data_IF_883540931213
#
_entry.id   IF_883540931213
#
_cell.length_a   1.000
_cell.length_b   1.000
_cell.length_c   1.000
_cell.angle_alpha   90.00
_cell.angle_beta   90.00
_cell.angle_gamma   90.00
#
_symmetry.space_group_name_H-M   'P 1'
#
loop_
_entity.id
_entity.type
_entity.pdbx_description
1 polymer ?
#
# COMPACT_ATOMS: atom_id res chain seq x y z
N UNK A 1 12.11 13.06 -14.54
CA UNK A 1 11.30 12.29 -13.38
C UNK A 1 12.61 11.84 -11.83
N UNK A 2 13.35 11.69 -12.35
CA UNK A 2 14.47 11.26 -11.42
C UNK A 2 14.99 12.15 -9.93
N UNK A 3 14.87 13.51 -10.87
CA UNK A 3 15.37 14.52 -9.46
C UNK A 3 13.97 15.05 -8.58
N UNK A 4 12.45 14.62 -9.00
CA UNK A 4 11.65 14.80 -8.12
C UNK A 4 11.70 13.35 -6.68
N UNK A 5 12.15 12.17 -7.26
CA UNK A 5 12.08 11.26 -6.77
C UNK A 5 13.12 11.13 -5.88
N UNK A 6 14.46 12.02 -6.13
CA UNK A 6 15.56 12.28 -5.42
C UNK A 6 15.56 13.15 -4.63
N UNK A 7 14.74 14.39 -4.31
CA UNK A 7 14.37 15.11 -3.51
C UNK A 7 13.29 14.75 -2.42
N UNK A 8 12.77 14.36 -3.13
CA UNK A 8 11.20 13.54 -1.79
C UNK A 8 11.97 12.48 -1.41
N UNK A 9 12.98 11.65 -1.65
CA UNK A 9 13.70 10.98 -1.08
C UNK A 9 14.68 11.07 0.33
N UNK A 10 15.45 12.08 -0.16
CA UNK A 10 15.79 13.31 1.01
C UNK A 10 15.33 13.58 1.69
N UNK A 11 14.04 14.28 1.60
CA UNK A 11 13.10 14.77 2.77
C UNK A 11 12.49 13.66 3.28
N UNK A 12 12.34 12.88 3.03
CA UNK A 12 11.94 11.09 4.05
C UNK A 12 13.04 10.40 4.62
N UNK A 13 14.72 10.77 4.30
CA UNK A 13 15.43 10.03 4.68
C UNK A 13 15.93 10.96 6.11
N UNK A 14 16.05 12.54 5.69
CA UNK A 14 15.79 13.27 6.91
C UNK A 14 15.64 12.93 7.98
N UNK A 15 14.30 12.26 7.83
CA UNK A 15 13.81 11.84 9.11
C UNK A 15 13.55 10.62 9.79
N UNK A 16 14.20 9.80 9.02
CA UNK A 16 14.79 8.25 8.78
C UNK A 16 13.59 7.58 8.81
N UNK A 17 12.90 8.15 7.77
CA UNK A 17 11.84 7.10 7.34
C UNK A 17 10.28 7.35 8.49
N UNK A 18 10.31 8.21 9.24
CA UNK A 18 9.72 7.88 10.77
C UNK A 18 8.83 9.52 10.66
N UNK A 19 7.57 9.87 10.75
CA UNK A 19 6.85 10.37 10.86
C UNK A 19 5.51 10.14 11.69
N UNK A 20 4.10 11.39 10.91
CA UNK A 20 3.30 10.94 11.76
C UNK A 20 2.08 9.77 10.48
N UNK A 21 1.33 9.28 11.98
CA UNK A 21 0.54 8.45 11.36
C UNK A 21 -0.94 8.93 11.35
N UNK A 22 -2.36 8.10 10.26
CA UNK A 22 -3.21 8.33 10.70
C UNK A 22 -3.49 7.51 11.92
N UNK A 23 -2.97 6.96 12.51
CA UNK A 23 -3.37 5.77 13.81
C UNK A 23 -2.20 6.11 14.78
N UNK A 24 -1.90 7.24 15.07
CA UNK A 24 -0.90 7.97 15.83
C UNK A 24 -1.49 7.73 17.55
N UNK A 25 -2.84 7.88 16.93
CA UNK A 25 -3.76 8.67 18.53
C UNK A 25 -3.42 7.46 19.30
N UNK A 26 -3.35 6.20 19.13
CA UNK A 26 -3.47 4.76 20.01
C UNK A 26 -1.64 4.20 19.94
N UNK A 27 -0.85 4.98 19.53
CA UNK A 27 0.52 4.97 20.32
C UNK A 27 0.77 5.34 21.25
N UNK A 28 0.67 6.59 21.28
CA UNK A 28 1.03 7.23 22.83
C UNK A 28 0.19 6.32 24.07
N UNK A 29 1.03 7.09 25.34
CA UNK A 29 0.11 6.16 26.59
C UNK A 29 -1.25 6.50 27.17
N UNK A 30 -2.16 7.55 25.92
CA UNK A 30 -3.53 7.62 26.37
C UNK A 30 -3.92 6.28 25.60
N UNK A 31 -3.85 6.04 24.78
CA UNK A 31 -3.94 5.16 23.51
C UNK A 31 -3.79 3.75 24.43
N UNK A 32 -2.88 3.11 24.94
CA UNK A 32 -3.07 2.30 26.22
C UNK A 32 -4.59 2.20 27.28
N UNK A 33 -5.23 3.37 27.42
CA UNK A 33 -6.14 3.35 27.90
C UNK A 33 -7.41 3.52 27.84
N UNK A 34 -7.29 3.48 25.82
CA UNK A 34 -8.38 3.48 24.78
C UNK A 34 -9.08 2.10 25.04
N UNK A 35 -9.42 1.37 25.84
CA UNK A 35 -9.98 -0.18 25.67
C UNK A 35 -11.30 -0.15 24.96
N UNK A 36 -12.12 0.42 24.62
CA UNK A 36 -12.98 1.01 24.37
C UNK A 36 -13.03 1.44 23.22
N UNK A 37 -14.31 0.83 21.65
CA UNK A 37 -13.85 0.69 20.45
C UNK A 37 -14.51 2.64 20.19
N UNK A 38 -15.32 3.30 20.70
CA UNK A 38 -15.40 4.72 21.18
C UNK A 38 -14.31 5.54 21.33
N UNK A 39 -13.51 4.87 22.48
CA UNK A 39 -12.71 5.84 23.19
C UNK A 39 -11.27 5.74 22.02
N UNK A 40 -11.29 4.84 21.54
CA UNK A 40 -9.95 4.96 20.64
C UNK A 40 -9.99 5.45 18.91
N UNK A 41 -11.82 5.51 18.49
CA UNK A 41 -12.08 6.49 17.78
C UNK A 41 -11.93 7.55 18.05
N UNK A 42 -12.63 8.15 19.20
CA UNK A 42 -12.32 9.77 19.44
C UNK A 42 -10.74 9.93 19.71
N UNK A 43 -9.86 9.29 20.18
CA UNK A 43 -8.81 9.46 20.31
C UNK A 43 -7.77 9.80 18.74
N UNK A 44 -7.99 8.80 18.44
CA UNK A 44 -7.69 8.65 16.89
C UNK A 44 -8.31 9.79 15.81
N UNK A 45 -9.49 10.46 16.06
CA UNK A 45 -9.94 11.36 15.40
C UNK A 45 -9.05 12.63 15.64
N UNK A 46 -9.58 12.71 16.93
CA UNK A 46 -8.73 14.08 18.02
C UNK A 46 -7.24 14.02 17.25
N UNK A 47 -6.61 13.10 17.25
CA UNK A 47 -4.57 13.72 16.96
C UNK A 47 -5.20 13.55 15.54
N UNK A 48 -5.95 13.25 14.72
CA UNK A 48 -6.14 12.92 13.35
C UNK A 48 -6.35 14.70 12.82
N UNK A 49 -7.68 14.92 13.61
CA UNK A 49 -8.69 16.29 12.52
C UNK A 49 -7.92 17.48 13.43
N UNK A 50 -7.21 17.25 14.61
CA UNK A 50 -6.60 18.59 15.32
C UNK A 50 -5.99 19.48 14.43
N UNK A 51 -6.15 20.93 13.87
CA UNK A 51 -5.57 21.75 13.93
C UNK A 51 -4.22 21.81 13.64
N UNK A 52 -3.76 21.82 15.17
CA UNK A 52 -2.26 21.90 16.03
C UNK A 52 -2.19 20.37 16.17
N UNK A 53 -0.45 19.80 16.19
CA UNK A 53 0.47 18.81 16.20
C UNK A 53 -0.63 18.18 17.62
N UNK A 54 -1.31 17.53 18.13
CA UNK A 54 -1.48 17.35 19.63
C UNK A 54 -0.44 15.89 19.76
N UNK A 55 0.55 15.43 18.95
CA UNK A 55 1.12 14.28 19.15
C UNK A 55 2.29 14.47 20.63
N UNK A 56 2.64 15.84 20.17
CA UNK A 56 3.82 15.96 21.34
C UNK A 56 3.37 16.10 22.90
N UNK A 57 2.06 16.83 23.02
CA UNK A 57 1.47 17.21 23.95
C UNK A 57 0.78 15.57 24.81
N UNK A 58 0.61 14.47 23.65
CA UNK A 58 0.20 13.48 24.35
C UNK A 58 1.31 12.07 24.55
N UNK A 59 2.93 12.24 24.21
CA UNK A 59 3.84 11.63 24.20
C UNK A 59 3.87 10.88 23.06
N UNK A 60 3.08 11.17 21.59
CA UNK A 60 3.24 10.45 20.96
C UNK A 60 4.15 10.90 20.25
N UNK A 61 5.41 9.72 19.70
CA UNK A 61 6.40 9.67 19.31
C UNK A 61 6.63 9.53 17.97
N UNK A 62 7.17 10.14 16.64
CA UNK A 62 7.35 9.75 15.25
C UNK A 62 7.81 8.37 15.07
N UNK A 63 7.13 7.34 14.32
CA UNK A 63 7.42 6.41 14.47
C UNK A 63 7.70 5.76 12.97
N UNK A 64 9.01 4.94 12.48
CA UNK A 64 9.26 4.81 11.28
C UNK A 64 8.74 3.41 11.22
N UNK A 65 7.88 3.04 10.57
CA UNK A 65 7.07 2.12 9.95
C UNK A 65 7.85 1.07 9.06
N UNK A 66 7.83 0.03 9.54
CA UNK A 66 8.35 -1.29 8.56
C UNK A 66 7.84 -1.29 6.99
N UNK A 67 6.15 -0.66 6.94
CA UNK A 67 4.95 -0.51 6.11
C UNK A 67 6.39 0.31 4.84
N UNK A 68 6.81 1.53 5.48
CA UNK A 68 6.94 2.40 4.88
C UNK A 68 8.31 2.71 3.93
N UNK A 69 9.44 1.63 5.23
CA UNK A 69 10.63 1.55 4.08
C UNK A 69 10.41 0.21 3.51
N UNK A 70 9.62 -0.55 3.52
CA UNK A 70 9.69 -1.65 2.54
C UNK A 70 8.89 -1.02 1.42
N UNK A 71 7.87 -0.32 1.07
CA UNK A 71 7.53 0.10 -0.27
C UNK A 71 8.26 1.18 -0.52
N UNK A 72 9.21 2.06 0.24
CA UNK A 72 10.25 2.45 -0.31
C UNK A 72 11.72 2.00 -0.75
N UNK A 73 11.72 0.74 -0.26
CA UNK A 73 12.53 -0.45 -1.09
C UNK A 73 12.50 -0.81 -2.11
N UNK A 74 11.23 -1.15 -2.27
CA UNK A 74 11.00 -1.40 -3.72
C UNK A 74 10.58 -0.25 -4.98
N UNK A 75 10.65 0.56 -4.46
CA UNK A 75 10.32 2.15 -5.13
C UNK A 75 11.75 2.29 -5.63
N UNK A 76 12.98 2.03 -4.82
CA UNK A 76 14.23 2.50 -5.20
C UNK A 76 14.88 1.17 -5.80
N UNK A 77 14.50 0.10 -5.48
CA UNK A 77 14.84 -0.99 -6.49
C UNK A 77 14.51 -1.32 -7.93
N UNK A 78 13.60 -0.46 -8.27
CA UNK A 78 13.35 -0.27 -9.46
C UNK A 78 14.56 0.61 -10.11
N UNK A 79 15.09 1.66 -9.71
CA UNK A 79 15.71 2.35 -10.09
C UNK A 79 17.59 1.53 -9.75
N UNK A 80 17.17 0.56 -9.65
CA UNK A 80 19.15 -0.35 -8.99
C UNK A 80 19.72 0.25 -9.69
N UNK A 81 19.99 0.64 -11.31
CA UNK A 81 20.90 0.36 -12.54
C UNK A 81 21.67 1.71 -11.84
N UNK A 82 20.95 2.75 -11.40
CA UNK A 82 21.73 3.96 -10.50
C UNK A 82 22.36 3.55 -9.29
N UNK A 83 23.90 3.45 -9.01
CA UNK A 83 24.35 2.97 -7.71
C UNK A 83 23.62 3.48 -6.56
N UNK A 84 23.66 4.60 -6.77
CA UNK A 84 22.82 5.64 -5.76
C UNK A 84 21.55 4.97 -5.08
N UNK A 85 20.52 4.40 -5.76
CA UNK A 85 19.69 3.90 -6.03
C UNK A 85 19.43 2.30 -5.26
N UNK A 86 20.01 1.84 -5.78
CA UNK A 86 20.45 0.68 -5.48
C UNK A 86 20.93 0.37 -3.87
N UNK A 87 21.88 1.34 -3.60
CA UNK A 87 22.22 1.53 -2.47
C UNK A 87 21.18 1.91 -1.14
N UNK A 88 20.07 2.86 -1.67
CA UNK A 88 18.86 3.12 -1.01
C UNK A 88 18.05 2.33 -0.86
N UNK A 89 17.90 1.35 -2.07
CA UNK A 89 16.85 0.15 -1.79
C UNK A 89 17.62 -1.08 -1.03
N UNK A 90 18.69 -1.35 -1.23
CA UNK A 90 19.26 -2.29 0.21
C UNK A 90 19.31 -1.87 2.06
N UNK A 91 19.42 -0.61 1.61
CA UNK A 91 19.47 0.12 3.22
C UNK A 91 17.82 -0.17 3.84
N UNK A 92 16.96 0.73 3.22
CA UNK A 92 16.17 0.44 3.20
C UNK A 92 15.55 -0.88 3.35
N UNK A 93 15.77 -2.19 2.30
CA UNK A 93 15.39 -3.50 2.20
C UNK A 93 15.74 -3.95 3.78
N UNK A 94 17.37 -3.99 3.91
CA UNK A 94 17.52 -4.19 5.69
C UNK A 94 17.11 -3.61 7.27
N UNK A 95 16.67 -2.40 6.76
CA UNK A 95 15.84 -1.75 7.92
C UNK A 95 14.58 -2.87 7.81
N UNK A 96 13.91 -2.66 7.00
CA UNK A 96 12.63 -3.78 6.77
C UNK A 96 12.57 -4.84 6.88
N UNK A 97 13.57 -5.97 6.54
CA UNK A 97 13.69 -7.09 6.94
C UNK A 97 14.10 -7.34 8.68
N UNK A 98 15.05 -6.28 9.15
CA UNK A 98 14.82 -6.87 10.54
C UNK A 98 13.78 -6.70 11.04
N UNK A 99 12.79 -5.82 10.53
CA UNK A 99 11.25 -5.69 11.45
C UNK A 99 10.39 -7.23 10.83
N UNK A 100 11.03 -8.28 10.78
CA UNK A 100 10.60 -9.35 10.06
C UNK A 100 9.94 -10.13 11.35
N UNK A 101 8.83 -10.60 11.42
CA UNK A 101 8.39 -11.20 12.75
C UNK A 101 8.99 -12.89 13.11
N UNK A 102 8.89 -13.28 14.48
CA UNK A 102 9.89 -14.78 14.00
C UNK A 102 8.64 -15.03 15.28
N UNK A 103 9.04 -16.83 15.60
CA UNK A 103 7.72 -17.41 16.67
C UNK A 103 6.83 -17.33 15.86
N UNK A 104 5.77 -17.85 16.69
CA UNK A 104 4.66 -17.85 15.34
C UNK A 104 4.18 -17.71 14.33
N UNK A 105 4.29 -16.22 14.01
CA UNK A 105 4.27 -15.19 12.87
C UNK A 105 5.59 -15.23 12.14
N UNK A 106 6.07 -16.45 12.55
CA UNK A 106 7.97 -15.88 11.90
C UNK A 106 7.45 -15.62 10.12
N UNK A 107 8.00 -14.66 9.32
CA UNK A 107 8.16 -14.67 8.17
C UNK A 107 7.42 -13.34 7.49
N UNK A 108 5.89 -12.82 8.62
CA UNK A 108 5.16 -11.81 8.28
C UNK A 108 5.95 -10.68 8.28
N UNK A 109 4.56 -9.62 8.47
CA UNK A 109 5.30 -8.20 9.23
C UNK A 109 3.72 -7.56 9.70
N UNK A 110 3.79 -6.37 10.39
CA UNK A 110 2.44 -6.34 11.58
C UNK A 110 3.05 -4.94 11.07
N UNK A 111 1.34 -3.81 11.62
CA UNK A 111 1.28 -2.59 12.18
C UNK A 111 2.31 -2.75 13.83
N UNK A 112 3.26 -1.60 13.75
CA UNK A 112 3.66 -1.05 15.06
C UNK A 112 2.99 -0.20 15.80
N UNK A 113 1.19 -0.58 15.61
CA UNK A 113 0.63 0.61 16.20
C UNK A 113 -0.83 -0.10 16.14
N UNK A 114 -1.64 0.04 17.18
CA UNK A 114 -3.17 -0.56 16.87
C UNK A 114 -3.93 0.02 15.64
N UNK A 115 -4.75 -0.22 15.28
CA UNK A 115 -6.10 0.34 14.60
C UNK A 115 -7.37 0.08 14.72
N UNK A 116 -8.14 0.69 15.18
CA UNK A 116 -9.76 1.26 15.09
C UNK A 116 -9.67 1.59 13.51
N UNK A 117 -10.79 1.07 12.79
CA UNK A 117 -11.49 1.68 11.65
C UNK A 117 -12.72 1.59 12.21
N UNK A 118 -13.65 2.24 11.02
CA UNK A 118 -15.31 2.49 11.77
C UNK A 118 -16.00 0.92 12.13
N UNK A 119 -15.16 0.01 11.12
CA UNK A 119 -15.62 -1.22 11.18
C UNK A 119 -15.40 -2.04 11.52
N UNK A 120 -13.62 -2.15 12.19
CA UNK A 120 -12.82 -3.48 12.60
C UNK A 120 -12.12 -2.74 13.52
N UNK A 121 -11.54 -3.62 14.39
CA UNK A 121 -9.99 -3.49 15.23
C UNK A 121 -8.84 -4.54 14.99
N UNK A 122 -7.62 -4.00 14.39
CA UNK A 122 -6.48 -5.22 14.35
C UNK A 122 -5.21 -4.63 15.29
N UNK A 123 -5.21 -5.72 16.16
CA UNK A 123 -3.76 -5.10 17.14
C UNK A 123 -2.55 -4.97 16.85
N UNK A 124 -1.59 -4.17 17.41
CA UNK A 124 -0.34 -4.27 17.06
C UNK A 124 0.39 -5.64 16.92
N UNK A 125 0.11 -6.39 17.89
CA UNK A 125 0.66 -7.58 18.07
C UNK A 125 0.37 -8.71 16.90
N UNK A 126 -0.38 -8.58 16.18
CA UNK A 126 -0.58 -9.74 15.05
C UNK A 126 -0.29 -9.02 13.32
N UNK A 127 0.01 -10.24 12.87
CA UNK A 127 0.65 -9.60 11.49
C UNK A 127 -0.47 -9.26 10.61
N UNK A 128 -0.29 -8.20 9.53
CA UNK A 128 -1.03 -7.56 8.55
C UNK A 128 -0.97 -8.22 7.09
N UNK A 129 -1.82 -8.26 6.69
CA UNK A 129 -1.43 -8.90 4.69
C UNK A 129 -1.34 -7.32 4.29
N UNK A 130 -1.60 -6.01 4.60
CA UNK A 130 -0.64 -5.03 3.52
C UNK A 130 0.26 -4.58 4.41
N UNK A 131 0.57 -4.29 5.37
CA UNK A 131 1.65 -4.39 5.82
C UNK A 131 2.94 -5.32 5.70
N UNK A 132 2.66 -7.16 5.55
CA UNK A 132 3.01 -8.01 5.10
C UNK A 132 3.47 -8.12 3.27
N UNK A 133 2.83 -7.31 2.63
CA UNK A 133 2.73 -7.17 0.94
C UNK A 133 3.55 -6.77 0.47
N UNK A 134 3.71 -4.60 1.23
CA UNK A 134 4.79 -3.61 1.18
C UNK A 134 5.92 -4.08 1.88
N UNK A 135 6.22 -4.69 3.09
CA UNK A 135 7.54 -4.91 3.29
C UNK A 135 8.04 -6.03 2.53
N UNK A 136 7.31 -7.33 2.34
CA UNK A 136 8.00 -8.59 1.78
C UNK A 136 7.89 -7.96 0.07
N UNK A 137 7.64 -7.31 -0.98
CA UNK A 137 7.85 -6.69 -1.99
C UNK A 137 8.96 -6.13 -2.45
N UNK A 138 9.04 -4.97 -1.27
CA UNK A 138 10.19 -3.88 -0.88
C UNK A 138 11.94 -5.28 -0.78
N UNK A 139 11.64 -6.17 0.28
CA UNK A 139 12.91 -6.61 0.38
C UNK A 139 13.18 -7.76 -0.40
N UNK A 140 12.27 -7.99 -1.02
CA UNK A 140 12.68 -8.82 -2.58
C UNK A 140 13.29 -8.29 -3.30
N UNK A 141 12.08 -6.98 -3.71
CA UNK A 141 13.07 -6.40 -4.93
C UNK A 141 14.24 -5.65 -4.67
N UNK A 142 14.61 -5.37 -3.21
CA UNK A 142 15.95 -5.23 -2.80
C UNK A 142 17.12 -6.33 -2.54
N UNK A 143 16.93 -7.25 -2.79
CA UNK A 143 17.44 -8.49 -2.61
C UNK A 143 18.06 -8.74 -0.96
N UNK A 144 17.26 -8.40 0.37
CA UNK A 144 17.31 -8.53 1.42
C UNK A 144 16.92 -9.29 2.26
N UNK A 145 15.95 -10.29 1.72
CA UNK A 145 16.01 -11.60 2.20
C UNK A 145 16.35 -12.60 1.64
N UNK A 146 17.31 -13.10 2.86
CA UNK A 146 17.79 -14.83 2.25
C UNK A 146 16.54 -16.06 2.06
N UNK A 147 16.95 -17.17 1.96
CA UNK A 147 16.32 -18.38 1.67
C UNK A 147 15.21 -18.54 2.44
N UNK A 148 16.16 -18.54 3.86
CA UNK A 148 15.22 -19.11 5.41
C UNK A 148 14.06 -18.03 5.55
N UNK A 149 14.24 -17.16 5.08
CA UNK A 149 13.30 -15.85 5.44
C UNK A 149 11.74 -15.75 3.97
N UNK A 150 12.26 -16.02 3.24
CA UNK A 150 11.36 -16.29 1.88
C UNK A 150 10.90 -17.87 2.28
N UNK A 151 11.22 -18.60 2.96
CA UNK A 151 10.81 -19.65 3.04
C UNK A 151 9.64 -19.54 4.47
N UNK A 152 9.74 -18.50 5.55
CA UNK A 152 9.38 -18.64 6.34
C UNK A 152 7.91 -17.40 6.31
N UNK A 153 8.03 -16.35 5.13
CA UNK A 153 7.30 -15.96 4.84
C UNK A 153 6.10 -16.41 3.95
N UNK A 154 6.43 -17.68 2.96
CA UNK A 154 5.69 -18.45 2.16
C UNK A 154 5.20 -19.44 2.87
N UNK A 155 5.12 -19.88 4.02
CA UNK A 155 4.52 -21.00 4.34
C UNK A 155 3.56 -19.84 6.02
N UNK A 156 4.17 -18.91 6.36
CA UNK A 156 3.71 -17.40 7.13
C UNK A 156 1.78 -17.18 6.84
N UNK A 157 2.24 -16.77 5.23
CA UNK A 157 0.81 -16.20 4.42
C UNK A 157 0.20 -17.26 4.06
N UNK A 158 0.31 -18.64 3.61
CA UNK A 158 -0.66 -19.77 3.68
C UNK A 158 -0.94 -20.17 5.10
N UNK A 159 -0.53 -20.31 6.13
CA UNK A 159 -0.70 -20.63 7.27
C UNK A 159 -1.93 -19.31 8.45
N UNK A 160 -1.42 -18.43 8.23
CA UNK A 160 -1.88 -17.46 9.13
C UNK A 160 -2.71 -15.89 8.14
N UNK A 161 -2.68 -16.03 6.74
CA UNK A 161 -3.69 -15.04 6.32
C UNK A 161 -4.10 -15.43 4.99
N UNK A 162 -4.42 -16.57 5.08
CA UNK A 162 -5.44 -17.54 4.13
C UNK A 162 -5.98 -18.43 4.58
N UNK A 163 -7.53 -18.09 4.23
CA UNK A 163 -8.48 -18.92 4.88
C UNK A 163 -9.21 -20.06 3.95
N UNK A 164 -8.71 -20.26 3.04
CA UNK A 164 -8.85 -21.89 1.94
C UNK A 164 -9.37 -20.87 0.67
N UNK A 165 -10.12 -19.53 1.02
CA UNK A 165 -10.62 -18.98 -0.08
C UNK A 165 -10.00 -17.65 -0.68
N UNK A 166 -9.48 -17.04 0.28
CA UNK A 166 -8.90 -15.69 0.08
C UNK A 166 -8.17 -15.26 1.12
N UNK A 167 -7.01 -14.19 0.96
CA UNK A 167 -6.31 -13.49 1.57
C UNK A 167 -6.74 -12.67 2.63
N UNK A 168 -6.98 -12.79 4.00
CA UNK A 168 -7.16 -12.06 4.76
C UNK A 168 -6.45 -10.82 5.67
N UNK A 169 -6.76 -9.53 5.94
CA UNK A 169 -6.20 -8.56 6.07
C UNK A 169 -5.29 -9.10 7.33
N UNK A 170 -5.64 -10.04 8.30
CA UNK A 170 -4.94 -10.18 9.59
C UNK A 170 -5.34 -11.63 9.99
N UNK A 171 -5.03 -12.66 10.97
CA UNK A 171 -5.48 -13.99 11.07
C UNK A 171 -6.84 -14.22 11.79
N UNK A 172 -7.67 -13.24 12.40
CA UNK A 172 -8.91 -13.56 12.84
C UNK A 172 -9.52 -12.45 12.02
N UNK A 173 -9.62 -12.23 10.74
CA UNK A 173 -10.26 -11.58 10.00
C UNK A 173 -11.27 -12.49 9.02
N UNK A 174 -11.96 -12.48 9.04
CA UNK A 174 -13.13 -13.30 8.28
C UNK A 174 -13.85 -12.88 7.25
N UNK A 175 -13.47 -11.55 7.07
CA UNK A 175 -14.05 -10.29 5.98
C UNK A 175 -13.13 -10.38 4.79
N UNK A 176 -13.78 -10.43 3.49
CA UNK A 176 -13.09 -10.19 2.38
C UNK A 176 -12.89 -8.74 2.01
N UNK A 177 -11.80 -8.48 1.68
CA UNK A 177 -11.68 -6.87 1.24
C UNK A 177 -10.34 -7.04 -0.28
N UNK A 178 -11.27 -6.46 -1.41
CA UNK A 178 -10.70 -6.90 -2.56
C UNK A 178 -9.36 -6.69 -2.70
N UNK A 179 -8.96 -5.24 -2.25
CA UNK A 179 -7.57 -5.07 -2.28
C UNK A 179 -6.76 -5.90 -2.17
N UNK A 180 -6.57 -5.80 0.07
CA UNK A 180 -5.74 -7.43 0.12
C UNK A 180 -6.14 -8.48 0.10
N UNK A 181 -6.97 -8.86 -0.57
CA UNK A 181 -7.02 -10.04 -1.09
C UNK A 181 -6.07 -10.33 -2.07
N UNK A 182 -6.11 -9.46 -3.04
CA UNK A 182 -5.61 -9.70 -4.74
C UNK A 182 -3.66 -8.80 -4.12
N UNK A 183 -3.85 -7.85 -3.09
CA UNK A 183 -2.41 -7.96 -2.70
C UNK A 183 -1.82 -9.33 -2.34
N UNK A 184 -2.47 -10.47 -1.07
CA UNK A 184 -1.91 -11.28 -0.96
C UNK A 184 -2.14 -12.15 -2.10
N UNK A 185 -2.63 -12.30 -2.98
CA UNK A 185 -2.90 -13.30 -4.26
C UNK A 185 -1.81 -12.98 -5.17
N UNK A 186 -1.33 -12.18 -5.05
CA UNK A 186 -0.20 -11.42 -6.31
C UNK A 186 1.33 -11.67 -5.18
N UNK A 187 1.35 -11.08 -4.03
CA UNK A 187 2.69 -11.89 -3.11
C UNK A 187 2.96 -13.41 -3.34
N UNK A 188 2.00 -14.05 -3.14
CA UNK A 188 1.67 -15.81 -3.18
C UNK A 188 2.15 -16.05 -4.91
N UNK A 189 1.77 -15.86 -5.95
CA UNK A 189 2.08 -15.65 -6.92
C UNK A 189 3.41 -15.63 -7.33
N UNK A 190 3.96 -14.46 -6.80
CA UNK A 190 5.08 -14.08 -6.50
C UNK A 190 6.31 -15.03 -6.13
N UNK A 191 6.06 -15.30 -4.90
CA UNK A 191 6.71 -16.10 -3.93
C UNK A 191 7.03 -17.74 -4.82
N UNK A 192 5.47 -18.19 -5.43
CA UNK A 192 5.18 -19.33 -5.80
C UNK A 192 6.41 -19.92 -7.30
N UNK A 193 6.94 -18.34 -7.77
CA UNK A 193 8.40 -18.85 -8.74
C UNK A 193 9.30 -17.92 -8.10
N UNK A 194 9.59 -17.76 -7.04
CA UNK A 194 10.90 -17.50 -6.26
C UNK A 194 11.62 -19.21 -5.89
N UNK A 195 12.54 -19.73 -6.10
CA UNK A 195 13.32 -20.41 -5.75
C UNK A 195 14.58 -20.32 -4.63
N UNK A 196 14.91 -21.16 -4.11
CA UNK A 196 14.41 -22.32 -3.77
C UNK A 196 13.42 -22.08 -2.57
N UNK A 197 12.01 -23.25 -3.01
CA UNK A 197 11.10 -23.72 -1.79
C UNK A 197 11.04 -24.69 -1.24
N UNK A 198 10.70 -24.78 -0.13
CA UNK A 198 10.05 -26.78 0.16
C UNK A 198 9.10 -27.06 -0.88
N UNK A 199 9.46 -28.14 -1.08
CA UNK A 199 8.41 -29.53 -2.18
C UNK A 199 7.11 -29.28 -1.26
N UNK A 200 6.43 -28.68 -3.12
CA UNK A 200 4.75 -28.30 -2.90
C UNK A 200 4.57 -27.55 -2.21
N UNK A 201 5.35 -26.52 -1.99
CA UNK A 201 4.78 -25.17 -1.12
C UNK A 201 4.70 -23.99 -2.36
N UNK A 202 5.16 -24.45 -3.45
CA UNK A 202 4.74 -23.52 -4.60
C UNK A 202 3.77 -23.86 -5.37
N UNK A 203 3.39 -24.84 -5.17
CA UNK A 203 2.00 -25.19 -6.07
C UNK A 203 0.91 -24.97 -4.93
N UNK A 204 0.73 -24.72 -3.88
CA UNK A 204 0.22 -24.46 -2.55
C UNK A 204 -0.09 -22.80 -2.81
N UNK A 205 1.37 -22.53 -2.90
CA UNK A 205 1.09 -21.03 -2.88
C UNK A 205 -0.14 -20.51 -4.30
N UNK A 206 0.67 -20.80 -5.63
CA UNK A 206 0.07 -20.74 -6.34
C UNK A 206 -1.46 -20.97 -6.56
N UNK A 207 -2.28 -22.32 -6.12
CA UNK A 207 -3.05 -22.86 -5.65
C UNK A 207 -4.37 -21.60 -5.11
N UNK A 208 -3.84 -21.15 -3.52
CA UNK A 208 -4.29 -20.21 -2.93
C UNK A 208 -4.37 -18.39 -3.91
N UNK A 209 -3.10 -18.50 -4.73
CA UNK A 209 -3.10 -17.21 -5.24
C UNK A 209 -4.49 -17.01 -6.83
N UNK A 210 -4.15 -18.55 -7.30
CA UNK A 210 -5.59 -18.74 -8.21
C UNK A 210 -7.15 -18.37 -7.51
N UNK A 211 -7.31 -19.18 -6.46
CA UNK A 211 -8.53 -19.31 -5.43
C UNK A 211 -8.90 -17.67 -5.52
N UNK A 212 -7.86 -16.82 -4.87
CA UNK A 212 -7.84 -15.65 -3.93
C UNK A 212 -8.31 -14.59 -5.34
N UNK A 213 -7.62 -14.92 -6.32
CA UNK A 213 -8.14 -13.84 -8.21
C UNK A 213 -9.39 -14.26 -8.13
N UNK A 214 -9.60 -15.35 -8.28
CA UNK A 214 -11.34 -15.96 -8.72
C UNK A 214 -12.36 -15.07 -7.60
N UNK A 215 -12.27 -15.24 -6.60
CA UNK A 215 -13.05 -14.67 -5.67
C UNK A 215 -13.29 -13.42 -5.65
N UNK A 216 -11.98 -12.47 -6.15
CA UNK A 216 -12.35 -10.79 -6.53
C UNK A 216 -12.95 -10.96 -7.58
N UNK A 217 -12.37 -11.54 -9.02
CA UNK A 217 -13.39 -11.49 -9.98
C UNK A 217 -14.62 -11.83 -9.70
N UNK A 218 -15.22 -12.81 -8.87
CA UNK A 218 -16.77 -12.93 -9.06
C UNK A 218 -17.55 -12.12 -8.46
N UNK A 219 -16.44 -11.01 -7.66
CA UNK A 219 -17.00 -9.54 -6.91
C UNK A 219 -17.31 -8.71 -7.37
N UNK A 220 -16.62 -8.33 -9.06
CA UNK A 220 -16.98 -7.48 -9.73
C UNK A 220 -18.00 -7.04 -10.43
N UNK A 221 -18.64 -5.68 -10.04
CA UNK A 221 -19.94 -5.56 -10.64
C UNK A 221 -20.09 -5.29 -12.41
N UNK A 222 -21.30 -5.40 -12.36
CA UNK A 222 -21.37 -5.30 -14.06
C UNK A 222 -21.02 -3.95 -14.29
N UNK A 223 -21.04 -2.77 -13.83
CA UNK A 223 -20.08 -1.46 -14.24
C UNK A 223 -18.74 -1.40 -13.97
N UNK A 224 -17.81 -2.34 -13.77
CA UNK A 224 -16.49 -2.55 -13.27
C UNK A 224 -15.97 -2.51 -12.37
N UNK A 225 -16.75 -2.17 -11.28
CA UNK A 225 -16.13 -1.55 -10.07
C UNK A 225 -15.99 -2.73 -9.08
N UNK A 226 -15.00 -2.49 -8.28
CA UNK A 226 -15.00 -3.79 -6.99
C UNK A 226 -15.40 -2.83 -5.74
N UNK A 227 -16.23 -2.80 -4.51
CA UNK A 227 -16.68 -2.23 -3.56
C UNK A 227 -15.33 -2.57 -2.77
N UNK A 228 -14.95 -1.97 -1.43
CA UNK A 228 -14.27 -2.53 -0.91
C UNK A 228 -14.37 -4.14 -0.39
N UNK A 229 -15.30 -4.11 0.19
CA UNK A 229 -15.30 -5.68 0.21
C UNK A 229 -17.26 -5.94 0.16
N UNK A 230 -17.57 -7.20 0.71
CA UNK A 230 -19.06 -7.73 0.38
C UNK A 230 -19.97 -7.24 1.62
N UNK A 231 -21.21 -6.35 1.27
CA UNK A 231 -22.01 -6.24 1.92
C UNK A 231 -22.47 -4.54 2.36
N UNK A 232 -23.41 -4.20 2.97
CA UNK A 232 -23.92 -2.62 3.12
C UNK A 232 -22.66 -1.86 3.57
N UNK A 233 -21.90 -1.98 4.29
CA UNK A 233 -20.75 -1.74 5.02
C UNK A 233 -19.68 -1.30 4.49
N UNK A 234 -19.18 -1.93 3.61
CA UNK A 234 -17.90 -2.06 2.57
C UNK A 234 -18.13 -1.84 1.25
N UNK A 235 -19.00 -1.34 0.52
CA UNK A 235 -19.94 -1.32 -0.69
C UNK A 235 -19.25 -0.45 -1.45
N UNK A 236 -18.35 0.76 -0.61
CA UNK A 236 -17.87 1.60 -1.22
C UNK A 236 -17.28 1.56 -2.60
N UNK A 237 -16.41 2.57 -3.22
CA UNK A 237 -15.67 2.62 -4.20
C UNK A 237 -14.63 3.86 -4.21
N UNK A 238 -13.53 3.61 -4.00
CA UNK A 238 -12.52 4.89 -3.76
C UNK A 238 -11.02 4.83 -4.69
N UNK A 239 -10.33 5.58 -4.68
CA UNK A 239 -9.19 5.69 -5.63
C UNK A 239 -8.29 4.86 -5.31
N UNK A 240 -8.02 5.13 -4.11
CA UNK A 240 -6.64 4.23 -3.92
C UNK A 240 -6.77 2.47 -4.13
N UNK A 241 -8.17 2.36 -3.10
CA UNK A 241 -8.61 0.77 -3.54
C UNK A 241 -8.37 0.05 -4.59
N UNK A 242 -9.33 0.64 -5.09
CA UNK A 242 -9.41 0.30 -6.61
C UNK A 242 -8.23 0.05 -6.81
N UNK A 243 -7.21 1.56 -7.40
CA UNK A 243 -5.75 1.18 -8.02
C UNK A 243 -5.14 -0.27 -7.54
N UNK A 244 -4.65 -0.48 -6.23
CA UNK A 244 -4.22 -1.33 -5.77
C UNK A 244 -5.07 -2.52 -6.01
N UNK A 245 -6.50 -3.19 -6.15
CA UNK A 245 -7.29 -3.98 -6.74
C UNK A 245 -6.39 -4.47 -8.31
N UNK A 246 -6.64 -2.82 -9.23
CA UNK A 246 -6.79 -3.29 -10.99
C UNK A 246 -4.82 -3.89 -10.85
N UNK A 247 -3.75 -3.35 -10.21
CA UNK A 247 -2.31 -3.48 -10.10
C UNK A 247 -1.92 -4.81 -9.44
N UNK A 248 -2.91 -5.74 -8.62
CA UNK A 248 -2.35 -6.89 -8.35
C UNK A 248 -3.77 -7.75 -9.16
N UNK A 249 -4.70 -7.50 -9.32
CA UNK A 249 -5.20 -8.50 -10.56
C UNK A 249 -4.61 -8.70 -11.32
N UNK A 250 -4.15 -7.43 -12.11
CA UNK A 250 -3.02 -7.75 -13.45
C UNK A 250 -1.48 -8.54 -13.21
N UNK A 251 -1.03 -8.04 -11.75
CA UNK A 251 0.22 -8.87 -11.54
C UNK A 251 0.17 -9.98 -11.24
N UNK A 252 -0.83 -10.73 -10.20
CA UNK A 252 -1.18 -12.33 -9.72
C UNK A 252 -1.74 -13.06 -11.15
N UNK A 253 -2.44 -12.42 -11.88
CA UNK A 253 -3.17 -13.14 -13.02
C UNK A 253 -1.70 -13.28 -14.19
N UNK A 254 -1.01 -12.64 -14.75
CA UNK A 254 0.56 -12.24 -15.35
C UNK A 254 1.00 -13.46 -14.94
N UNK A 255 1.41 -13.99 -13.02
CA UNK A 255 2.16 -14.57 -12.79
C UNK A 255 1.44 -15.96 -12.73
N UNK A 256 0.51 -16.34 -12.77
CA UNK A 256 -0.37 -17.32 -12.59
C UNK A 256 -0.67 -18.21 -13.75
N UNK A 257 -0.37 -17.14 -15.41
CA UNK A 257 -0.95 -17.15 -16.48
C UNK A 257 -2.91 -17.25 -16.46
N UNK A 258 -3.51 -16.67 -15.87
CA UNK A 258 -4.71 -16.08 -16.05
C UNK A 258 -4.97 -15.22 -16.49
N UNK A 259 -6.31 -15.58 -17.71
CA UNK A 259 -6.61 -14.73 -18.66
C UNK A 259 -7.57 -13.56 -17.83
N UNK A 260 -7.86 -12.80 -17.59
CA UNK A 260 -8.25 -11.69 -17.10
C UNK A 260 -8.50 -10.36 -18.02
N UNK A 261 -8.39 -10.42 -18.76
CA UNK A 261 -8.31 -9.28 -19.91
C UNK A 261 -9.42 -8.35 -19.92
N UNK A 262 -10.60 -9.43 -20.46
CA UNK A 262 -11.65 -8.31 -20.20
C UNK A 262 -12.70 -7.66 -19.15
N UNK A 263 -12.22 -8.53 -17.85
CA UNK A 263 -12.28 -8.10 -16.21
C UNK A 263 -11.56 -6.56 -16.36
N UNK A 264 -10.12 -6.64 -16.60
CA UNK A 264 -9.41 -5.77 -16.12
C UNK A 264 -9.70 -4.49 -17.50
N UNK A 265 -10.29 -4.32 -18.46
CA UNK A 265 -10.67 -3.51 -19.42
C UNK A 265 -11.73 -2.53 -18.67
N UNK A 266 -13.05 -3.48 -18.14
CA UNK A 266 -13.58 -2.93 -17.32
C UNK A 266 -13.70 -2.05 -16.32
N UNK A 267 -12.94 -2.61 -15.40
CA UNK A 267 -12.31 -2.17 -14.31
C UNK A 267 -11.28 -1.17 -14.59
N UNK A 268 -10.42 -0.86 -15.46
CA UNK A 268 -9.70 0.18 -15.49
C UNK A 268 -10.84 1.71 -16.45
N UNK A 269 -11.89 1.10 -17.24
CA UNK A 269 -12.41 1.75 -17.60
C UNK A 269 -13.19 2.62 -16.62
N UNK A 270 -13.84 1.88 -15.97
CA UNK A 270 -14.60 2.19 -14.59
C UNK A 270 -13.61 2.97 -13.71
N UNK A 271 -12.38 2.84 -13.29
CA UNK A 271 -11.16 3.42 -13.02
C UNK A 271 -11.04 5.13 -13.39
N UNK A 272 -10.42 4.82 -14.25
CA UNK A 272 -10.63 6.60 -15.08
C UNK A 272 -11.78 7.07 -15.47
N UNK A 273 -13.03 6.93 -15.88
CA UNK A 273 -13.99 7.34 -16.30
C UNK A 273 -14.71 8.15 -14.41
N UNK A 274 -14.72 6.95 -13.48
CA UNK A 274 -15.10 7.41 -12.09
C UNK A 274 -14.00 8.02 -11.02
N UNK A 275 -12.75 7.73 -10.81
CA UNK A 275 -11.75 8.04 -10.31
C UNK A 275 -10.99 9.06 -10.44
N UNK A 276 -11.47 10.07 -11.61
CA UNK A 276 -10.44 10.91 -11.87
C UNK A 276 -11.34 12.05 -12.80
N UNK A 277 -10.97 13.13 -12.83
CA UNK A 277 -11.80 14.27 -13.16
C UNK A 277 -10.78 15.30 -14.26
N UNK A 278 -10.94 14.93 -15.22
CA UNK A 278 -9.28 14.97 -16.50
C UNK A 278 -8.41 14.66 -15.20
N UNK A 279 -6.95 15.39 -15.23
CA UNK A 279 -5.64 14.72 -14.54
C UNK A 279 -5.95 14.40 -13.11
N UNK A 280 -7.49 15.05 -11.94
CA UNK A 280 -7.44 15.52 -11.20
C UNK A 280 -8.12 14.06 -10.28
N UNK A 281 -7.43 13.72 -9.52
CA UNK A 281 -8.01 12.32 -8.84
C UNK A 281 -9.02 12.51 -7.81
N UNK A 282 -10.03 11.96 -7.96
CA UNK A 282 -10.69 11.81 -6.90
C UNK A 282 -11.13 10.68 -5.89
N UNK A 283 -11.36 11.31 -4.81
CA UNK A 283 -11.52 9.72 -3.53
C UNK A 283 -12.30 8.86 -3.88
N UNK A 284 -13.73 9.11 -3.53
CA UNK A 284 -14.90 8.37 -4.27
C UNK A 284 -15.27 9.03 -5.18
N UNK A 285 -15.73 7.41 -6.03
CA UNK A 285 -16.87 7.22 -7.35
C UNK A 285 -18.28 7.95 -7.19
N UNK A 286 -18.34 8.36 -5.99
CA UNK A 286 -19.78 8.67 -6.05
C UNK A 286 -19.78 10.29 -5.36
N UNK A 287 -18.75 11.33 -6.26
CA UNK A 287 -18.45 12.39 -6.27
C UNK A 287 -18.07 13.43 -4.76
N UNK A 288 -17.88 12.46 -3.80
CA UNK A 288 -17.60 13.06 -2.41
C UNK A 288 -15.50 13.19 -2.71
N UNK A 289 -15.37 14.91 -2.97
CA UNK A 289 -14.28 15.06 -3.07
C UNK A 289 -13.70 14.71 -1.58
N UNK A 290 -12.51 13.96 -1.48
CA UNK A 290 -11.41 14.57 -0.45
C UNK A 290 -10.27 14.60 -0.53
N UNK A 291 -8.93 15.29 -0.22
CA UNK A 291 -7.57 15.38 -0.47
C UNK A 291 -7.06 14.59 0.22
N UNK A 292 -6.39 13.41 -0.43
CA UNK A 292 -5.86 12.07 0.08
C UNK A 292 -4.18 11.93 0.17
N UNK A 293 -3.27 12.02 0.43
CA UNK A 293 -1.83 11.92 -0.42
C UNK A 293 -1.83 10.39 -0.75
N UNK A 294 -2.30 9.52 0.02
CA UNK A 294 -2.23 8.25 -0.15
C UNK A 294 -3.08 7.86 -1.72
N UNK A 295 -4.21 8.50 -1.85
CA UNK A 295 -5.07 9.16 -3.29
C UNK A 295 -4.66 9.34 -4.35
N UNK A 296 -3.80 10.68 -3.72
CA UNK A 296 -3.13 11.34 -4.96
C UNK A 296 -1.80 10.56 -5.82
N UNK A 297 -1.13 9.63 -4.50
CA UNK A 297 -0.10 8.55 -5.17
C UNK A 297 -0.45 7.85 -5.63
N UNK A 298 -1.28 7.28 -4.99
CA UNK A 298 -1.65 5.70 -6.10
C UNK A 298 -2.28 6.35 -7.29
N UNK A 299 -3.21 7.55 -7.85
CA UNK A 299 -3.82 8.11 -9.02
C UNK A 299 -2.33 8.36 -10.19
N UNK A 300 -1.32 9.18 -9.16
CA UNK A 300 -0.04 8.80 -10.67
C UNK A 300 0.32 7.46 -10.65
N UNK A 301 0.46 6.24 -9.67
CA UNK A 301 1.17 5.04 -10.23
C UNK A 301 -0.08 4.80 -10.73
N UNK A 302 -1.07 4.80 -10.81
CA UNK A 302 -2.22 4.25 -11.54
C UNK A 302 -2.09 4.52 -12.96
N UNK A 303 -1.99 6.03 -12.96
CA UNK A 303 -1.73 6.61 -14.44
C UNK A 303 -0.56 6.60 -15.65
N UNK A 304 0.92 6.08 -14.41
CA UNK A 304 1.78 5.79 -14.74
C UNK A 304 1.26 4.41 -15.76
N UNK A 305 0.66 3.65 -14.90
CA UNK A 305 0.46 1.79 -15.23
C UNK A 305 -0.20 2.02 -16.61
N UNK A 306 -1.16 2.86 -16.53
CA UNK A 306 -2.28 2.72 -17.64
C UNK A 306 -1.64 3.13 -18.98
N UNK A 307 -0.46 4.30 -18.54
CA UNK A 307 -0.24 4.57 -20.05
C UNK A 307 1.11 3.72 -20.25
N UNK A 308 1.52 2.79 -19.43
CA UNK A 308 2.51 1.46 -19.95
C UNK A 308 1.71 0.28 -20.37
N UNK A 309 0.31 0.11 -20.24
CA UNK A 309 -0.79 -0.99 -20.74
C UNK A 309 -1.61 -0.04 -22.15
N UNK A 310 -1.01 0.89 -22.32
CA UNK A 310 -2.00 1.71 -23.48
C UNK A 310 -3.41 1.82 -23.13
N UNK A 311 -3.51 2.00 -22.00
CA UNK A 311 -5.00 2.40 -21.47
C UNK A 311 -4.96 4.38 -21.70
N UNK A 312 -4.08 4.96 -21.61
CA UNK A 312 -4.12 6.28 -21.32
C UNK A 312 -2.44 6.94 -22.42
N UNK A 313 -2.81 7.98 -22.81
CA UNK A 313 -1.20 8.39 -23.12
C UNK A 313 -0.39 9.05 -22.06
N UNK A 314 0.70 9.13 -22.26
CA UNK A 314 1.76 9.47 -21.42
C UNK A 314 1.91 10.70 -20.60
N UNK A 315 1.22 11.86 -21.69
CA UNK A 315 0.49 13.21 -20.98
C UNK A 315 -0.29 13.05 -20.08
N UNK A 316 -1.31 12.31 -19.66
CA UNK A 316 -2.38 11.60 -18.42
C UNK A 316 -1.73 11.54 -17.46
N UNK A 317 -0.43 10.68 -17.68
CA UNK A 317 0.38 10.23 -16.34
C UNK A 317 1.31 12.02 -15.90
N UNK A 318 1.71 12.14 -16.55
CA UNK A 318 2.52 13.81 -16.28
C UNK A 318 1.24 14.39 -15.81
N UNK A 319 0.16 15.11 -16.51
CA UNK A 319 -0.62 16.03 -16.02
C UNK A 319 -0.98 15.40 -14.45
N UNK A 320 -1.53 14.34 -14.07
CA UNK A 320 -1.56 13.76 -13.13
C UNK A 320 -1.14 13.89 -11.82
N UNK A 321 0.26 13.95 -12.40
CA UNK A 321 1.66 14.42 -11.38
C UNK A 321 1.46 15.95 -10.87
N UNK A 322 1.72 16.76 -11.96
CA UNK A 322 1.61 17.74 -11.94
C UNK A 322 0.23 18.54 -11.18
N UNK A 323 -0.85 17.82 -11.83
CA UNK A 323 -2.12 18.09 -10.79
C UNK A 323 -1.99 18.11 -9.02
N UNK A 324 -0.83 17.22 -8.28
CA UNK A 324 -0.56 16.73 -7.21
C UNK A 324 0.33 17.39 -6.31
N UNK A 325 1.43 17.05 -7.46
CA UNK A 325 2.92 17.43 -6.39
C UNK A 325 3.43 18.50 -5.48
N UNK A 326 2.46 19.39 -6.13
CA UNK A 326 2.67 20.76 -4.96
C UNK A 326 1.98 20.79 -3.64
N UNK A 327 1.49 19.78 -3.33
CA UNK A 327 1.32 19.50 -2.03
C UNK A 327 2.30 17.92 -1.17
N UNK A 328 3.06 17.82 -1.90
CA UNK A 328 4.05 16.98 -0.98
C UNK A 328 4.75 17.67 -0.06
N UNK A 329 4.97 17.24 0.61
CA UNK A 329 6.37 17.45 1.53
C UNK A 329 7.84 17.70 0.49
N UNK A 330 8.38 18.34 0.70
CA UNK A 330 10.12 18.38 -0.25
C UNK A 330 9.71 18.52 -1.68
N UNK A 331 8.69 18.78 -2.51
CA UNK A 331 7.96 18.76 -3.72
C UNK A 331 7.39 20.21 -4.34
N UNK A 332 6.70 20.68 -3.00
CA UNK A 332 5.94 22.39 -3.43
C UNK A 332 6.61 23.10 -2.94
N UNK A 333 6.19 24.11 -2.88
CA UNK A 333 6.74 25.40 -2.65
C UNK A 333 5.85 26.01 -1.04
N UNK A 334 5.24 25.41 -0.74
CA UNK A 334 4.70 25.23 0.93
C UNK A 334 3.08 25.81 0.60
N UNK A 335 3.11 26.25 -0.78
CA UNK A 335 1.71 27.18 -0.66
C UNK A 335 -0.20 26.19 -0.38
N UNK A 336 0.30 24.98 -0.45
CA UNK A 336 -0.79 24.39 -1.11
C UNK A 336 -1.31 23.21 0.18
N UNK A 337 -0.40 23.09 1.33
CA UNK A 337 -1.32 21.74 1.83
C UNK A 337 -1.90 22.92 3.24
N UNK A 338 -3.33 22.13 3.00
CA UNK A 338 -4.21 22.79 3.90
C UNK A 338 -3.72 22.81 5.49
N UNK A 339 -3.99 23.88 6.20
CA UNK A 339 -3.56 22.90 8.22
C UNK A 339 -4.33 22.04 8.51
N UNK A 340 -5.33 21.59 7.98
CA UNK A 340 -6.58 20.37 8.14
C UNK A 340 -5.42 19.31 7.41
N UNK A 341 -5.15 18.14 8.28
CA UNK A 341 -4.12 16.49 7.42
C UNK A 341 -3.10 17.18 7.10
N UNK A 342 -2.57 18.20 7.45
CA UNK A 342 -0.67 18.19 7.47
C UNK A 342 -0.09 16.83 7.68
N UNK A 343 -0.41 16.32 8.86
CA UNK A 343 0.22 15.45 9.24
C UNK A 343 0.37 13.90 8.56
N UNK A 344 -1.23 13.76 7.58
CA UNK A 344 -1.33 13.02 6.69
C UNK A 344 -0.23 13.24 5.44
N UNK A 345 -0.15 14.28 4.85
CA UNK A 345 1.05 14.57 3.89
C UNK A 345 2.83 15.05 4.37
N UNK A 346 2.86 14.66 5.62
CA UNK A 346 4.01 14.44 6.37
C UNK A 346 4.01 12.74 6.67
N UNK A 347 3.15 12.03 6.41
CA UNK A 347 3.52 10.95 6.93
C UNK A 347 4.46 9.70 5.64
N UNK A 348 5.75 9.46 5.90
CA UNK A 348 6.13 8.39 4.85
C UNK A 348 5.43 7.54 4.57
N UNK A 349 4.46 6.46 5.52
CA UNK A 349 4.03 5.25 5.37
C UNK A 349 2.98 5.62 4.64
N UNK A 350 1.77 7.22 4.68
CA UNK A 350 0.84 7.33 3.96
C UNK A 350 0.55 8.51 2.95
N UNK A 351 2.12 9.17 2.73
CA UNK A 351 2.26 9.64 1.67
C UNK A 351 3.70 9.84 1.03
N UNK A 352 4.69 10.00 1.56
CA UNK A 352 5.77 10.11 0.40
C UNK A 352 6.26 8.54 0.16
N UNK A 353 6.19 7.65 0.88
CA UNK A 353 6.65 6.04 0.33
C UNK A 353 5.82 5.72 -1.02
N UNK A 354 4.49 5.97 -0.92
CA UNK A 354 3.55 6.32 -1.96
C UNK A 354 4.01 6.77 -3.42
N UNK A 355 3.99 7.92 -2.81
CA UNK A 355 4.76 8.53 -3.92
C UNK A 355 5.92 8.48 -4.08
N UNK A 356 6.98 8.32 -3.69
CA UNK A 356 7.94 7.44 -4.09
C UNK A 356 7.83 6.46 -5.29
N UNK A 357 7.29 5.65 -4.88
CA UNK A 357 6.95 4.65 -6.07
C UNK A 357 5.92 5.23 -7.13
N UNK A 358 5.25 6.15 -7.08
CA UNK A 358 4.92 6.21 -8.35
C UNK A 358 5.61 7.43 -9.41
N UNK A 359 6.68 7.93 -8.48
CA UNK A 359 7.55 8.42 -9.06
C UNK A 359 8.44 7.78 -9.52
N UNK A 360 9.31 6.84 -9.29
CA UNK A 360 9.90 5.66 -9.33
C UNK A 360 9.10 5.25 -11.00
N UNK A 361 8.18 4.66 -10.75
CA UNK A 361 7.27 4.03 -12.36
C UNK A 361 7.47 4.87 -12.86
N UNK A 362 7.12 6.11 -13.24
CA UNK A 362 6.99 7.15 -13.96
C UNK A 362 8.32 7.43 -14.46
N UNK A 363 9.38 7.22 -14.29
CA UNK A 363 10.40 7.19 -14.50
C UNK A 363 10.90 6.13 -15.64
N UNK A 364 10.17 4.88 -16.15
CA UNK A 364 10.17 4.26 -17.03
C UNK A 364 9.26 4.48 -18.14
N UNK A 365 8.06 5.26 -17.84
CA UNK A 365 6.91 5.42 -18.43
C UNK A 365 7.35 6.82 -19.23
N UNK A 366 8.05 7.91 -18.53
CA UNK A 366 8.34 9.04 -18.94
C UNK A 366 9.85 8.90 -19.26
N UNK A 367 10.96 8.70 -20.24
CA UNK A 367 11.90 9.27 -20.47
C UNK A 367 12.09 10.66 -20.22
N UNK A 368 12.29 11.65 -19.27
CA UNK A 368 13.04 12.60 -19.34
C UNK A 368 12.18 13.32 -17.82
#
# INVERSE_FOLDING_TARGET
>A
MLALADRLFLWADARTWAGPDPYDGLTGPLGRLAVHRVLRQGLLQAVKRSPADLRPALGIRPLRTATATGFAAGACARLSAFPRWHERALRLGRWTAAEQLSGRYAGLWRYEFDVQTRWSYYPASVPNLVATTFCADGCLDAGTLGDEAVGALARGLLEHLHNGAFFTYTPTSGVLVHNANLMGAALAARLARTTPLPAGLADRLAGAARRAVEVSLAGQRPDGSWPYGPGPRLDWVDGFHTGYVLLRLDQAATLLGMDVRTPLEHGVGHYLRHLFDGPLPRYFADTRTRRDPNNDATAVRMAAWAAERGFTGTDFARETLVAVMDRYPGLGTGTGTSRRNRALWESPRWSSAPLLDALTALHDVLPG
#
